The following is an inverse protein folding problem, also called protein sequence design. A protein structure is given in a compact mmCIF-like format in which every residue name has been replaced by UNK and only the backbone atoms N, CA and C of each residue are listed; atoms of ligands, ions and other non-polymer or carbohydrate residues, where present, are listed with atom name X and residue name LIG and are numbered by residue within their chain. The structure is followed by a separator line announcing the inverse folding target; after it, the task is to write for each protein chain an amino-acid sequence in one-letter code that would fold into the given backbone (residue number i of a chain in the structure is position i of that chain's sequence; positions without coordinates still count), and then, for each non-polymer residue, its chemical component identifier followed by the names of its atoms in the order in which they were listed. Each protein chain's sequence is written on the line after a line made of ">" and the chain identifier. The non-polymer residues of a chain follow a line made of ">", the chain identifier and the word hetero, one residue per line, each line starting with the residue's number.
data_IF_689828745923
#
_entry.id   IF_689828745923
#
_cell.length_a   1.000
_cell.length_b   1.000
_cell.length_c   1.000
_cell.angle_alpha   90.00
_cell.angle_beta   90.00
_cell.angle_gamma   90.00
#
_symmetry.space_group_name_H-M   'P 1'
#
loop_
_entity.id
_entity.type
_entity.pdbx_description
1 polymer ?
#
# COMPACT_ATOMS: atom_id res chain seq x y z
N UNK A 1 18.95 -33.33 -27.09
CA UNK A 1 19.96 -32.74 -26.09
C UNK A 1 19.96 -31.32 -26.00
N UNK A 2 19.10 -30.42 -25.86
CA UNK A 2 18.82 -30.29 -24.84
C UNK A 2 17.84 -28.81 -24.17
N UNK A 3 16.82 -29.70 -23.31
CA UNK A 3 16.06 -28.49 -22.88
C UNK A 3 16.51 -27.33 -22.08
N UNK A 4 16.44 -25.76 -22.86
CA UNK A 4 16.40 -24.48 -21.91
C UNK A 4 15.09 -23.98 -22.09
N UNK A 5 14.24 -24.39 -21.04
CA UNK A 5 13.45 -22.75 -20.83
C UNK A 5 12.62 -23.25 -19.33
N UNK A 6 13.11 -23.42 -18.29
CA UNK A 6 12.00 -23.56 -17.29
C UNK A 6 12.78 -22.38 -15.89
N UNK A 7 12.71 -20.73 -16.34
CA UNK A 7 12.82 -19.90 -15.51
C UNK A 7 12.13 -18.41 -15.84
N UNK A 8 10.80 -18.62 -16.07
CA UNK A 8 10.13 -17.45 -15.86
C UNK A 8 8.37 -17.66 -15.00
N UNK A 9 8.37 -18.71 -14.66
CA UNK A 9 7.21 -18.51 -14.24
C UNK A 9 6.63 -18.08 -12.41
N UNK A 10 7.81 -17.84 -11.53
CA UNK A 10 7.55 -17.67 -10.51
C UNK A 10 7.41 -16.09 -10.42
N UNK A 11 8.20 -15.38 -10.83
CA UNK A 11 7.96 -14.15 -10.69
C UNK A 11 6.93 -12.95 -11.49
N UNK A 12 6.02 -13.62 -12.58
CA UNK A 12 4.61 -13.02 -12.42
C UNK A 12 3.62 -13.18 -11.64
N UNK A 13 3.52 -14.63 -10.86
CA UNK A 13 2.44 -14.61 -10.19
C UNK A 13 2.29 -13.66 -8.52
N UNK A 14 3.82 -13.17 -7.90
CA UNK A 14 4.25 -12.20 -7.34
C UNK A 14 4.14 -11.08 -7.67
N UNK A 15 4.14 -10.51 -9.00
CA UNK A 15 4.09 -8.90 -9.44
C UNK A 15 2.50 -8.58 -9.81
N UNK A 16 1.58 -9.96 -9.84
CA UNK A 16 0.24 -9.64 -10.39
C UNK A 16 -0.67 -9.31 -8.40
N UNK A 17 -0.12 -9.92 -7.76
CA UNK A 17 -0.49 -9.51 -6.47
C UNK A 17 -0.59 -8.46 -5.73
N UNK A 18 0.99 -7.87 -5.87
CA UNK A 18 1.28 -6.37 -5.73
C UNK A 18 0.56 -5.32 -6.15
N UNK A 19 0.38 -5.07 -7.01
CA UNK A 19 -0.30 -4.97 -8.82
C UNK A 19 -1.85 -4.33 -8.50
N UNK A 20 -2.48 -5.67 -7.91
CA UNK A 20 -3.43 -5.74 -7.55
C UNK A 20 -3.85 -4.73 -5.61
N UNK A 21 -2.95 -5.10 -4.75
CA UNK A 21 -2.60 -4.63 -3.81
C UNK A 21 -2.72 -2.78 -4.24
N UNK A 22 -1.94 -2.84 -5.03
CA UNK A 22 -1.40 -0.98 -5.29
C UNK A 22 -2.86 -0.28 -5.87
N UNK A 23 -3.19 -1.22 -6.68
CA UNK A 23 -4.97 -0.59 -7.35
C UNK A 23 -5.38 0.01 -5.94
N UNK A 24 -5.89 -1.15 -5.64
CA UNK A 24 -7.26 -1.14 -4.35
C UNK A 24 -6.79 0.43 -3.43
N UNK A 25 -5.00 0.24 -2.84
CA UNK A 25 -4.40 1.21 -2.15
C UNK A 25 -4.33 2.85 -2.99
N UNK A 26 -4.48 2.98 -4.43
CA UNK A 26 -4.41 4.30 -4.94
C UNK A 26 -5.97 4.32 -4.95
N UNK A 27 -6.84 3.52 -5.43
CA UNK A 27 -8.56 3.65 -4.81
C UNK A 27 -8.65 4.20 -3.76
N UNK A 28 -8.54 3.43 -3.15
CA UNK A 28 -8.58 4.55 -1.57
C UNK A 28 -8.16 5.90 -1.14
N UNK A 29 -7.39 6.15 -1.43
CA UNK A 29 -6.10 7.57 -1.45
C UNK A 29 -7.33 8.39 -2.79
N UNK A 30 -7.27 8.13 -3.52
CA UNK A 30 -8.22 8.91 -4.58
C UNK A 30 -9.35 9.41 -4.07
N UNK A 31 -10.58 8.38 -3.66
CA UNK A 31 -11.45 8.61 -2.88
C UNK A 31 -11.20 9.96 -1.42
N UNK A 32 -10.03 9.45 -0.98
CA UNK A 32 -9.86 10.07 0.22
C UNK A 32 -9.64 11.46 0.14
N UNK A 33 -8.98 12.10 -0.88
CA UNK A 33 -8.26 13.07 -1.49
C UNK A 33 -9.30 13.84 -2.77
N UNK A 34 -10.47 13.30 -2.76
CA UNK A 34 -11.28 13.60 -4.16
C UNK A 34 -11.54 15.25 -3.91
N UNK A 35 -12.23 15.34 -2.46
CA UNK A 35 -12.43 16.83 -2.26
C UNK A 35 -11.56 17.96 -1.77
N UNK A 36 -9.94 17.13 -2.14
CA UNK A 36 -8.69 18.45 -1.37
C UNK A 36 -8.93 18.89 -2.96
N UNK A 37 -8.49 20.01 -2.76
CA UNK A 37 -8.11 20.95 -4.09
C UNK A 37 -6.57 20.88 -3.86
N UNK A 38 -6.17 19.75 -4.87
CA UNK A 38 -4.61 19.57 -4.17
C UNK A 38 -4.48 19.25 -5.68
N UNK A 39 -3.17 20.20 -6.19
CA UNK A 39 -2.71 19.92 -7.56
C UNK A 39 -1.59 18.37 -7.42
N UNK A 40 -1.56 17.86 -8.00
CA UNK A 40 -0.67 15.71 -7.68
C UNK A 40 0.51 16.27 -8.70
N UNK A 41 1.30 16.24 -8.53
CA UNK A 41 2.90 16.13 -9.39
C UNK A 41 2.40 15.37 -10.20
N UNK A 42 2.59 14.47 -9.58
CA UNK A 42 2.38 12.97 -10.23
C UNK A 42 1.20 11.75 -10.10
N UNK A 43 0.65 11.06 -10.61
CA UNK A 43 -0.05 9.97 -10.42
C UNK A 43 0.49 9.35 -9.22
N UNK A 44 -0.69 9.01 -8.36
CA UNK A 44 -0.98 8.28 -7.44
C UNK A 44 -0.11 6.75 -7.76
N UNK A 45 0.84 6.40 -6.60
CA UNK A 45 1.64 5.06 -6.78
C UNK A 45 2.69 4.87 -5.93
N UNK A 46 3.51 3.51 -6.40
CA UNK A 46 4.42 3.37 -5.10
C UNK A 46 5.61 3.98 -4.39
N UNK A 47 5.44 5.28 -5.38
CA UNK A 47 6.60 6.20 -4.99
C UNK A 47 5.63 7.00 -4.04
N UNK A 48 4.36 7.10 -3.46
CA UNK A 48 3.58 8.17 -3.04
C UNK A 48 4.03 7.95 -1.60
N UNK A 49 4.18 9.28 -0.55
CA UNK A 49 4.24 9.71 0.62
C UNK A 49 3.37 10.58 1.37
N UNK A 50 2.82 9.36 2.14
CA UNK A 50 1.26 10.31 2.82
C UNK A 50 1.53 11.43 3.22
N UNK A 51 2.53 11.58 3.90
CA UNK A 51 2.85 12.81 4.58
C UNK A 51 3.28 13.68 4.53
N UNK A 52 4.28 13.64 2.83
CA UNK A 52 4.77 14.80 2.42
C UNK A 52 4.28 15.36 0.99
N UNK A 53 3.83 14.07 0.45
CA UNK A 53 3.22 14.29 -0.79
C UNK A 53 1.71 14.86 -0.50
N UNK A 54 1.08 13.93 0.19
CA UNK A 54 -0.58 14.27 0.75
C UNK A 54 -0.79 14.90 1.56
N UNK A 55 0.48 15.70 2.44
CA UNK A 55 -0.21 16.13 3.67
C UNK A 55 -1.03 15.68 4.82
N UNK A 56 -0.84 14.09 4.62
CA UNK A 56 -1.41 13.45 5.46
C UNK A 56 -1.46 13.90 7.01
N UNK A 57 -2.35 14.12 8.23
CA UNK A 57 -2.23 14.06 9.35
C UNK A 57 -2.63 12.72 10.14
N UNK A 58 -2.11 12.44 11.55
CA UNK A 58 -2.55 11.37 12.25
C UNK A 58 -3.76 10.68 12.24
N UNK A 59 -4.83 11.73 11.56
CA UNK A 59 -6.26 10.98 11.83
C UNK A 59 -6.28 10.53 10.38
N UNK A 60 -5.76 10.96 9.19
CA UNK A 60 -6.17 10.59 7.38
C UNK A 60 -5.48 9.35 7.56
N UNK A 61 -4.24 8.99 7.94
CA UNK A 61 -3.34 7.45 8.21
C UNK A 61 -3.93 6.73 8.86
N UNK A 62 -5.16 7.09 10.11
CA UNK A 62 -6.01 5.98 10.86
C UNK A 62 -7.07 5.79 9.65
N UNK A 63 -7.57 6.63 9.24
CA UNK A 63 -8.95 6.70 8.37
C UNK A 63 -8.32 5.92 7.23
N UNK A 64 -7.14 6.08 6.74
CA UNK A 64 -6.71 4.68 5.45
C UNK A 64 -6.43 3.34 5.64
N UNK A 65 -5.69 3.21 7.05
CA UNK A 65 -5.54 2.08 7.63
C UNK A 65 -7.17 1.11 8.23
N UNK A 66 -8.28 2.24 8.03
CA UNK A 66 -9.48 1.86 8.30
C UNK A 66 -10.72 1.57 7.18
N UNK A 67 -10.23 2.03 6.16
CA UNK A 67 -10.76 1.99 4.93
C UNK A 67 -10.00 0.35 3.88
N UNK A 68 -8.88 0.46 4.35
CA UNK A 68 -7.94 -0.86 4.04
C UNK A 68 -8.80 -1.76 4.62
N UNK A 69 -8.61 -2.08 6.11
CA UNK A 69 -9.42 -3.31 6.65
C UNK A 69 -10.91 -3.46 6.24
N UNK A 70 -11.57 -2.21 6.30
CA UNK A 70 -12.52 -2.73 6.07
C UNK A 70 -12.86 -3.08 4.22
N UNK A 71 -11.99 -2.85 3.27
CA UNK A 71 -11.78 -3.54 1.87
C UNK A 71 -11.51 -4.93 1.79
N UNK A 72 -10.74 -5.32 2.60
CA UNK A 72 -9.86 -6.59 2.57
C UNK A 72 -10.75 -7.40 3.79
N UNK A 73 -12.11 -7.14 4.42
CA UNK A 73 -12.73 -7.42 5.56
C UNK A 73 -12.04 -7.70 6.49
N UNK A 74 -10.07 -7.64 6.62
CA UNK A 74 -9.46 -8.10 7.53
C UNK A 74 -8.71 -7.49 8.71
N UNK A 75 -9.36 -7.49 9.76
CA UNK A 75 -9.11 -6.88 10.92
C UNK A 75 -8.08 -7.57 12.38
N UNK A 76 -7.43 -8.55 11.63
CA UNK A 76 -5.88 -8.86 11.67
C UNK A 76 -4.87 -8.49 11.63
N UNK A 77 -4.69 -7.87 10.39
CA UNK A 77 -3.88 -7.02 9.76
C UNK A 77 -2.93 -6.51 10.60
N UNK A 78 -1.60 -6.71 11.37
CA UNK A 78 -1.09 -5.87 12.69
C UNK A 78 -0.93 -4.11 11.74
N UNK A 79 -1.34 -3.18 11.75
CA UNK A 79 -0.83 -2.27 11.28
C UNK A 79 -0.50 -1.11 11.78
N UNK A 80 -0.06 -1.27 13.20
CA UNK A 80 0.69 -1.03 13.99
C UNK A 80 2.37 -1.15 13.94
N UNK A 81 2.60 -2.40 13.49
CA UNK A 81 3.89 -2.50 12.98
C UNK A 81 4.03 -1.52 11.96
N UNK A 82 3.38 -1.31 11.18
CA UNK A 82 3.31 0.32 9.74
C UNK A 82 3.46 1.67 10.30
N UNK A 83 3.01 1.59 11.42
CA UNK A 83 2.83 2.90 11.26
C UNK A 83 4.07 3.30 12.89
N UNK A 84 4.68 2.03 13.48
CA UNK A 84 5.20 2.19 14.53
C UNK A 84 6.57 1.00 14.14
N UNK A 85 7.80 1.79 14.55
CA UNK A 85 8.85 1.28 14.41
C UNK A 85 9.93 1.70 15.71
N UNK A 86 10.64 0.74 16.38
CA UNK A 86 11.36 0.49 17.48
C UNK A 86 10.64 1.59 19.01
N UNK A 87 9.31 1.75 18.57
CA UNK A 87 8.38 2.51 20.03
C UNK A 87 8.29 3.52 19.23
N UNK A 88 8.36 3.94 18.52
CA UNK A 88 8.20 5.37 17.77
C UNK A 88 7.23 5.47 16.77
N UNK A 89 6.47 6.62 16.43
CA UNK A 89 5.73 6.73 15.24
C UNK A 89 6.72 6.94 14.04
N UNK A 90 5.98 6.20 12.78
CA UNK A 90 7.27 6.76 11.72
C UNK A 90 6.98 7.97 11.14
N UNK A 91 7.89 8.55 10.47
CA UNK A 91 7.92 10.08 10.13
C UNK A 91 7.24 9.88 8.49
N UNK A 92 7.00 8.75 7.88
CA UNK A 92 6.68 8.89 6.75
C UNK A 92 6.28 7.48 6.48
N UNK A 93 4.89 7.59 5.94
CA UNK A 93 4.29 6.00 5.34
C UNK A 93 4.72 6.11 3.68
N UNK A 94 5.52 5.00 3.06
CA UNK A 94 5.78 4.97 1.28
C UNK A 94 4.19 4.39 1.04
N UNK A 95 3.54 4.03 -0.29
CA UNK A 95 2.44 3.26 -0.37
C UNK A 95 3.10 1.84 -0.71
N UNK A 96 4.37 1.92 -1.67
CA UNK A 96 5.01 0.83 -1.92
C UNK A 96 5.34 -0.17 -0.44
N UNK A 97 5.70 0.51 0.71
CA UNK A 97 5.83 -0.03 1.78
C UNK A 97 4.74 -0.77 2.29
N UNK A 98 3.77 0.06 2.21
CA UNK A 98 2.08 -0.46 2.35
C UNK A 98 1.99 -1.83 1.78
N UNK A 99 2.26 -1.86 0.71
CA UNK A 99 2.37 -2.78 -0.60
C UNK A 99 3.08 -4.01 -0.02
N UNK A 100 4.27 -4.02 0.13
CA UNK A 100 5.25 -4.55 1.12
C UNK A 100 4.26 -5.14 2.03
N UNK A 101 3.97 -4.88 3.00
CA UNK A 101 3.32 -4.93 4.16
C UNK A 101 2.38 -6.03 3.92
N UNK A 102 1.10 -5.81 3.28
CA UNK A 102 0.34 -6.11 3.34
C UNK A 102 -0.12 -7.52 2.16
N UNK A 103 0.98 -7.98 1.56
CA UNK A 103 1.30 -9.24 0.56
C UNK A 103 1.19 -10.28 1.21
N UNK A 104 2.40 -10.36 2.49
CA UNK A 104 1.91 -11.81 3.27
C UNK A 104 0.35 -11.90 4.20
N UNK A 105 -0.44 -10.81 4.28
CA UNK A 105 -1.27 -10.79 4.99
C UNK A 105 -2.30 -10.97 3.97
N UNK A 106 -2.13 -10.84 2.87
CA UNK A 106 -3.80 -11.28 1.69
C UNK A 106 -3.26 -12.37 1.38
N UNK A 107 -2.41 -13.14 0.95
CA UNK A 107 -1.79 -14.58 0.44
C UNK A 107 -2.54 -15.53 1.14
N UNK A 108 -4.20 -15.84 0.62
CA UNK A 108 -4.47 -16.92 1.27
C UNK A 108 -5.73 -17.27 0.04
#
# INVERSE_FOLDING_TARGET
>A
MTNVTETTRAAASGKSGEQAILSVLVEILEDMIADWDMDLDEPLGTGTRLIIDLGFESIDVVQFIAAIEEHYRNRSIPFEELVMKDGRYVDEIVVGNVVTFLKPHLAH
#
